data_IF_341327370486
#
_entry.id   IF_341327370486
#
_cell.length_a   1.000
_cell.length_b   1.000
_cell.length_c   1.000
_cell.angle_alpha   90.00
_cell.angle_beta   90.00
_cell.angle_gamma   90.00
#
_symmetry.space_group_name_H-M   'P 1'
#
loop_
_entity.id
_entity.type
_entity.pdbx_description
1 polymer ?
#
# COMPACT_ATOMS: atom_id res chain seq x y z
N UNK A 1 -13.64 27.28 -9.96
CA UNK A 1 -13.09 26.64 -9.59
C UNK A 1 -12.64 25.56 -9.37
N UNK A 2 -12.67 25.00 -9.41
CA UNK A 2 -12.03 24.45 -9.05
C UNK A 2 -11.73 22.89 -10.16
N UNK A 3 -11.15 22.89 -9.31
CA UNK A 3 -11.00 21.87 -9.51
C UNK A 3 -10.69 20.77 -9.66
N UNK A 4 -10.73 19.92 -10.67
CA UNK A 4 -11.04 18.69 -10.60
C UNK A 4 -10.48 18.06 -9.74
N UNK A 5 -10.81 17.64 -8.87
CA UNK A 5 -10.56 17.59 -7.93
C UNK A 5 -10.37 15.65 -7.85
N UNK A 6 -10.36 15.47 -9.32
CA UNK A 6 -10.00 13.54 -9.67
C UNK A 6 -8.59 13.30 -9.19
N UNK A 7 -8.03 14.27 -9.39
CA UNK A 7 -6.75 13.56 -8.75
C UNK A 7 -6.64 13.59 -7.02
N UNK A 8 -7.00 14.46 -6.53
CA UNK A 8 -6.77 14.93 -5.48
C UNK A 8 -7.56 13.56 -4.75
N UNK A 9 -7.15 13.53 -3.50
CA UNK A 9 -8.19 12.62 -2.66
C UNK A 9 -8.57 13.22 -1.17
N UNK A 10 -9.27 13.63 -0.85
CA UNK A 10 -9.71 14.46 -0.20
C UNK A 10 -9.70 13.86 1.15
N UNK A 11 -8.53 14.02 1.39
CA UNK A 11 -7.90 13.55 2.61
C UNK A 11 -8.80 14.33 4.32
N UNK A 12 -8.71 15.52 4.12
CA UNK A 12 -8.99 16.29 5.37
C UNK A 12 -10.54 16.36 5.45
N UNK A 13 -11.40 16.01 4.16
CA UNK A 13 -12.55 15.72 3.90
C UNK A 13 -12.91 14.68 4.71
N UNK A 14 -12.49 12.89 4.06
CA UNK A 14 -12.20 12.36 4.91
C UNK A 14 -11.75 12.13 6.52
N UNK A 15 -11.21 13.00 6.73
CA UNK A 15 -10.81 12.53 8.43
C UNK A 15 -9.55 11.89 8.57
N UNK A 16 -8.73 12.18 7.04
CA UNK A 16 -7.43 11.27 7.61
C UNK A 16 -6.03 12.64 7.59
N UNK A 17 -5.56 12.05 8.78
CA UNK A 17 -4.55 12.91 9.07
C UNK A 17 -2.95 12.05 8.70
N UNK A 18 -1.73 12.37 9.07
CA UNK A 18 -1.00 12.07 9.25
C UNK A 18 -0.22 11.14 10.14
N UNK A 19 -0.89 11.43 11.53
CA UNK A 19 -0.67 10.26 12.50
C UNK A 19 -2.04 9.57 12.42
N UNK A 20 -3.04 9.42 11.68
CA UNK A 20 -3.88 8.17 11.62
C UNK A 20 -3.15 7.29 10.47
N UNK A 21 -2.83 7.82 9.44
CA UNK A 21 -2.62 6.79 8.24
C UNK A 21 -1.04 6.56 8.64
N UNK A 22 -0.45 7.25 9.16
CA UNK A 22 1.01 6.00 10.12
C UNK A 22 0.22 4.97 11.24
N UNK A 23 -0.74 5.23 11.95
CA UNK A 23 -0.80 3.95 12.55
C UNK A 23 -1.73 3.04 11.93
N UNK A 24 -2.14 3.49 11.01
CA UNK A 24 -2.99 2.30 10.24
C UNK A 24 -1.52 1.79 8.83
N UNK A 25 -1.21 2.50 8.60
CA UNK A 25 0.12 1.68 7.82
C UNK A 25 0.98 0.54 8.94
N UNK A 26 1.42 1.17 10.13
CA UNK A 26 2.06 0.70 11.10
C UNK A 26 1.31 -0.37 11.89
N UNK A 27 -0.14 -0.57 12.09
CA UNK A 27 -0.51 -1.92 12.28
C UNK A 27 -0.90 -2.42 11.24
N UNK A 28 -1.18 -1.98 9.57
CA UNK A 28 -1.25 -2.87 8.62
C UNK A 28 0.59 -4.00 8.70
N UNK A 29 1.38 -3.21 8.49
CA UNK A 29 2.55 -4.02 8.15
C UNK A 29 3.04 -5.38 9.74
N UNK A 30 2.41 -4.86 10.99
CA UNK A 30 2.85 -5.33 12.05
C UNK A 30 1.87 -6.95 11.84
N UNK A 31 0.70 -6.74 10.93
CA UNK A 31 -0.20 -7.72 10.84
C UNK A 31 -0.13 -8.92 9.26
N UNK A 32 0.88 -8.09 8.56
CA UNK A 32 1.66 -8.68 7.16
C UNK A 32 3.33 -9.68 7.75
N UNK A 33 3.78 -9.07 8.72
CA UNK A 33 4.50 -9.87 9.18
C UNK A 33 3.90 -11.26 10.13
N UNK A 34 2.82 -11.01 10.65
CA UNK A 34 2.37 -11.88 11.39
C UNK A 34 1.71 -13.14 10.32
N UNK A 35 1.58 -13.30 9.26
CA UNK A 35 0.40 -13.40 8.39
C UNK A 35 1.48 -14.76 7.61
N UNK A 36 0.74 -15.99 7.39
CA UNK A 36 1.38 -16.93 7.17
C UNK A 36 1.39 -17.05 5.27
N UNK A 37 0.80 -16.53 4.94
CA UNK A 37 0.92 -16.04 3.44
C UNK A 37 2.43 -15.05 2.84
N UNK A 38 2.05 -13.58 3.39
CA UNK A 38 2.64 -12.26 3.18
C UNK A 38 3.79 -12.38 4.13
N UNK A 39 4.02 -12.64 5.16
CA UNK A 39 4.84 -12.84 6.29
C UNK A 39 6.29 -13.50 6.00
N UNK A 40 6.20 -14.55 4.99
CA UNK A 40 7.50 -14.98 4.85
C UNK A 40 7.84 -14.38 2.92
N UNK A 41 7.02 -13.92 2.51
CA UNK A 41 7.03 -13.20 1.29
C UNK A 41 8.08 -12.02 1.78
N UNK A 42 7.70 -11.23 2.78
CA UNK A 42 8.14 -10.11 2.94
C UNK A 42 9.22 -9.85 3.75
N UNK A 43 9.21 -10.86 4.66
CA UNK A 43 10.49 -11.34 4.96
C UNK A 43 11.69 -11.75 4.37
N UNK A 44 11.60 -12.29 3.00
CA UNK A 44 12.59 -12.61 2.38
C UNK A 44 13.23 -11.52 1.43
N UNK A 45 11.72 -10.52 0.98
CA UNK A 45 12.30 -9.40 0.43
C UNK A 45 13.14 -8.47 0.95
N UNK A 46 12.81 -8.23 1.87
CA UNK A 46 13.63 -7.22 3.00
C UNK A 46 14.55 -7.43 3.59
N UNK A 47 14.71 -8.10 4.04
CA UNK A 47 15.74 -8.93 4.62
C UNK A 47 15.45 -8.92 6.08
N UNK A 48 17.01 -7.90 6.76
CA UNK A 48 16.73 -7.97 8.30
C UNK A 48 16.02 -6.85 8.89
N UNK A 49 16.31 -5.42 8.35
CA UNK A 49 16.09 -4.27 8.77
C UNK A 49 14.57 -3.56 8.48
N UNK A 50 13.45 -3.92 8.65
CA UNK A 50 12.50 -2.79 8.16
C UNK A 50 12.56 -1.83 8.08
N UNK A 51 12.70 -1.17 9.31
CA UNK A 51 12.59 0.38 9.23
C UNK A 51 12.79 1.28 7.89
N UNK A 52 13.43 1.27 6.88
CA UNK A 52 14.10 1.84 5.97
C UNK A 52 12.94 1.62 4.99
N UNK A 53 12.36 0.13 4.93
CA UNK A 53 10.77 -0.14 3.97
C UNK A 53 9.92 0.39 4.54
N UNK A 54 9.61 0.05 5.99
CA UNK A 54 8.52 1.34 6.23
C UNK A 54 8.52 2.70 6.58
N UNK A 55 9.58 3.06 6.11
CA UNK A 55 9.47 4.51 6.09
C UNK A 55 9.46 4.69 4.59
N UNK A 56 10.05 4.41 3.78
CA UNK A 56 9.80 4.44 2.24
C UNK A 56 8.03 4.02 2.11
N UNK A 57 7.17 2.97 2.33
CA UNK A 57 6.12 2.66 2.46
C UNK A 57 5.54 3.79 3.13
N UNK A 58 5.77 4.53 3.97
CA UNK A 58 4.90 5.71 4.65
C UNK A 58 4.90 6.86 3.48
N UNK A 59 6.35 7.11 3.43
CA UNK A 59 5.94 8.26 2.18
C UNK A 59 5.00 8.28 1.40
N UNK A 60 5.19 6.77 1.13
CA UNK A 60 3.90 6.59 -0.18
C UNK A 60 2.74 6.93 -0.08
N UNK A 61 2.13 6.27 0.84
CA UNK A 61 1.27 6.27 1.78
C UNK A 61 0.62 8.28 2.36
N UNK A 62 1.31 8.88 2.76
CA UNK A 62 1.15 9.99 2.64
C UNK A 62 1.61 11.29 1.74
N UNK A 63 2.11 10.72 0.73
CA UNK A 63 2.32 11.10 -0.53
C UNK A 63 0.64 10.68 -1.06
N UNK A 64 0.43 9.81 -1.09
CA UNK A 64 -0.64 9.85 -2.25
C UNK A 64 -2.14 9.74 -1.39
N UNK A 65 -2.27 10.65 -0.50
CA UNK A 65 -3.01 11.00 0.61
C UNK A 65 -3.00 12.41 0.36
N UNK A 66 -1.93 13.09 -0.48
CA UNK A 66 -1.80 14.52 -0.51
C UNK A 66 -1.71 15.13 0.96
N UNK A 67 -1.29 13.91 1.76
CA UNK A 67 -0.43 14.90 2.90
C UNK A 67 0.84 15.02 3.05
N UNK A 68 1.44 14.52 2.27
CA UNK A 68 2.75 14.86 2.51
C UNK A 68 3.16 14.90 0.54
N UNK A 69 4.58 15.35 0.28
CA UNK A 69 5.34 15.06 -1.25
C UNK A 69 6.57 14.07 -0.68
N UNK A 70 7.16 14.08 -2.10
CA UNK A 70 8.20 13.62 -2.13
C UNK A 70 8.29 11.64 -2.49
N UNK A 71 7.55 11.26 -2.65
CA UNK A 71 7.64 9.65 -3.23
C UNK A 71 7.52 9.90 -4.55
N UNK A 72 8.53 9.57 -5.25
CA UNK A 72 8.60 9.05 -6.51
C UNK A 72 8.26 8.04 -7.50
N UNK A 73 8.23 6.90 -6.91
CA UNK A 73 7.98 5.49 -7.46
C UNK A 73 8.40 5.37 -8.69
N UNK A 74 9.78 5.46 -8.63
CA UNK A 74 10.67 5.33 -9.59
C UNK A 74 10.75 3.92 -9.82
N UNK A 75 11.22 2.74 -8.11
CA UNK A 75 11.78 1.45 -8.41
C UNK A 75 10.71 0.82 -8.01
N UNK A 76 9.04 1.33 -7.80
CA UNK A 76 8.56 0.46 -6.84
C UNK A 76 8.14 -0.75 -7.91
N UNK A 77 7.84 -0.39 -9.40
CA UNK A 77 7.35 -1.71 -9.93
C UNK A 77 8.75 -2.32 -10.26
N UNK A 78 9.60 -2.18 -10.44
CA UNK A 78 10.89 -2.90 -10.88
C UNK A 78 11.26 -3.47 -10.24
N UNK A 79 11.68 -3.22 -8.51
CA UNK A 79 11.59 -3.40 -7.16
C UNK A 79 10.72 -5.09 -7.68
N UNK A 80 9.56 -4.94 -7.42
CA UNK A 80 8.49 -5.95 -7.43
C UNK A 80 8.22 -6.86 -8.25
N UNK A 81 8.44 -6.39 -9.75
CA UNK A 81 8.86 -7.64 -10.83
C UNK A 81 10.25 -8.34 -10.73
N UNK A 82 10.95 -7.81 -10.01
CA UNK A 82 12.29 -8.64 -10.03
C UNK A 82 12.34 -10.00 -9.65
N UNK A 83 11.30 -9.72 -8.49
CA UNK A 83 11.75 -10.74 -7.25
C UNK A 83 10.46 -12.04 -7.55
N UNK A 84 10.77 -13.17 -8.00
CA UNK A 84 9.45 -14.19 -8.68
C UNK A 84 9.00 -14.70 -7.56
N UNK A 85 9.50 -13.95 -6.09
CA UNK A 85 8.47 -14.81 -5.05
C UNK A 85 7.08 -13.56 -4.87
N UNK A 86 7.03 -12.95 -5.36
CA UNK A 86 5.89 -11.50 -5.53
C UNK A 86 5.24 -12.26 -6.56
N UNK A 87 4.00 -12.82 -6.06
CA UNK A 87 2.80 -13.57 -7.00
C UNK A 87 1.86 -12.57 -7.54
N UNK A 88 0.67 -12.36 -8.46
CA UNK A 88 -0.67 -12.00 -8.15
C UNK A 88 -1.49 -12.53 -7.37
N UNK A 89 -0.92 -13.67 -7.13
CA UNK A 89 -1.95 -14.46 -6.28
C UNK A 89 -2.49 -13.81 -4.53
N UNK A 90 -1.05 -13.47 -4.38
CA UNK A 90 -1.20 -13.07 -2.93
C UNK A 90 -1.45 -11.58 -2.94
N UNK A 91 -2.06 -10.83 -3.57
CA UNK A 91 -2.52 -9.34 -3.66
C UNK A 91 -3.84 -9.75 -3.39
N UNK A 92 -5.01 -10.47 -3.35
CA UNK A 92 -6.24 -10.51 -2.29
C UNK A 92 -5.90 -10.65 -1.09
N UNK A 93 -4.85 -11.58 -0.79
CA UNK A 93 -4.42 -11.69 0.54
C UNK A 93 -4.32 -9.83 1.38
N UNK A 94 -3.11 -9.48 0.76
CA UNK A 94 -3.03 -8.48 1.40
C UNK A 94 -3.84 -7.35 0.84
N UNK A 95 -4.64 -7.03 0.33
CA UNK A 95 -6.05 -6.14 0.07
C UNK A 95 -6.84 -6.66 1.44
N UNK A 96 -7.00 -8.00 1.75
CA UNK A 96 -8.08 -8.01 2.65
C UNK A 96 -7.61 -7.72 4.02
N UNK A 97 -6.24 -7.94 4.62
CA UNK A 97 -5.65 -7.44 5.77
C UNK A 97 -5.99 -5.94 5.41
N UNK A 98 -5.18 -5.71 4.42
CA UNK A 98 -5.69 -3.90 4.55
C UNK A 98 -7.01 -3.26 5.05
N UNK A 99 -8.10 -4.00 4.25
CA UNK A 99 -9.48 -3.42 4.44
C UNK A 99 -9.66 -3.96 6.03
N UNK A 100 -9.12 -5.33 6.73
CA UNK A 100 -9.39 -5.13 7.83
C UNK A 100 -8.91 -4.31 8.70
N UNK A 101 -7.88 -3.69 8.96
CA UNK A 101 -7.21 -2.49 9.28
C UNK A 101 -7.76 -1.50 9.55
N UNK A 102 -7.70 -0.93 8.32
CA UNK A 102 -8.24 0.32 8.12
C UNK A 102 -10.06 0.52 8.88
N UNK A 103 -10.86 -0.73 8.41
CA UNK A 103 -11.80 -0.69 9.10
C UNK A 103 -12.21 -0.77 10.50
N UNK A 104 -11.33 -1.40 10.98
CA UNK A 104 -10.97 -1.54 12.36
C UNK A 104 -10.50 0.32 13.13
N UNK A 105 -9.05 0.63 12.53
CA UNK A 105 -8.74 2.18 13.09
C UNK A 105 -9.44 3.32 12.30
N UNK A 106 -10.32 3.31 11.36
CA UNK A 106 -11.24 4.16 10.90
C UNK A 106 -12.50 4.81 10.48
N UNK A 107 -12.75 5.94 10.70
CA UNK A 107 -14.15 5.96 10.21
C UNK A 107 -14.40 5.62 8.54
N UNK A 108 -15.74 5.20 8.40
CA UNK A 108 -15.91 4.39 7.21
C UNK A 108 -15.78 5.33 5.74
N UNK A 109 -15.63 6.68 6.31
CA UNK A 109 -14.97 7.61 5.21
C UNK A 109 -13.18 7.29 4.97
N UNK A 110 -12.50 7.79 6.10
CA UNK A 110 -11.31 7.42 6.49
C UNK A 110 -10.93 6.04 5.59
N UNK A 111 -11.45 5.15 6.12
CA UNK A 111 -11.26 3.94 5.69
C UNK A 111 -11.90 3.26 4.13
N UNK A 112 -12.52 3.99 3.34
CA UNK A 112 -12.98 4.12 2.27
C UNK A 112 -12.03 4.57 1.30
N UNK A 113 -11.17 6.29 2.04
CA UNK A 113 -10.28 6.92 1.20
C UNK A 113 -8.69 5.79 0.99
N UNK A 114 -8.69 5.18 2.01
CA UNK A 114 -6.78 4.44 2.04
C UNK A 114 -7.56 3.14 1.10
N UNK A 115 -8.73 2.38 1.39
CA UNK A 115 -8.95 1.23 0.57
C UNK A 115 -8.79 1.53 -0.82
N UNK A 116 -9.55 2.59 -1.11
CA UNK A 116 -9.67 3.02 -2.46
C UNK A 116 -7.78 3.18 -3.19
N UNK A 117 -7.35 3.79 -2.21
CA UNK A 117 -5.51 3.75 -3.03
C UNK A 117 -5.48 2.30 -2.73
N UNK A 118 -4.90 1.52 -1.76
CA UNK A 118 -4.77 0.44 -1.99
C UNK A 118 -4.94 -0.51 -3.24
N UNK A 119 -6.66 -0.24 -3.32
CA UNK A 119 -6.95 -0.90 -4.54
C UNK A 119 -6.43 -0.90 -5.58
N UNK A 120 -6.68 0.71 -6.06
CA UNK A 120 -5.78 0.92 -7.21
C UNK A 120 -4.37 0.31 -7.48
N UNK A 121 -3.60 0.52 -6.06
CA UNK A 121 -2.18 0.28 -6.19
C UNK A 121 -2.00 -1.19 -6.97
N UNK A 122 -3.27 -2.39 -6.04
CA UNK A 122 -2.87 -3.69 -6.33
C UNK A 122 -3.02 -3.74 -7.68
N UNK A 123 -4.52 -3.49 -8.38
CA UNK A 123 -4.50 -3.43 -9.39
C UNK A 123 -3.30 -3.46 -10.34
N UNK A 124 -2.60 -2.14 -10.08
CA UNK A 124 -1.61 -1.86 -10.89
C UNK A 124 -0.49 -3.14 -10.92
N UNK A 125 -0.01 -3.52 -9.78
CA UNK A 125 0.94 -4.24 -9.68
C UNK A 125 0.46 -5.37 -10.36
N UNK A 126 -0.81 -5.79 -10.12
CA UNK A 126 -1.06 -6.95 -10.72
C UNK A 126 -1.14 -7.27 -12.20
N UNK A 127 -1.04 -6.28 -12.87
CA UNK A 127 -1.30 -6.03 -14.33
C UNK A 127 0.19 -6.46 -14.31
N UNK A 128 1.47 -5.57 -13.45
CA UNK A 128 2.51 -5.69 -14.33
C UNK A 128 2.89 -7.03 -14.14
N UNK A 129 2.64 -7.84 -12.63
CA UNK A 129 3.13 -9.27 -12.37
C UNK A 129 2.56 -10.67 -13.05
N UNK A 130 1.37 -9.99 -13.43
CA UNK A 130 0.67 -10.94 -14.92
C UNK A 130 1.54 -10.81 -16.43
N UNK A 131 1.79 -9.53 -16.65
CA UNK A 131 2.64 -9.38 -17.56
C UNK A 131 4.09 -10.35 -17.43
N UNK A 132 4.79 -10.03 -16.42
CA UNK A 132 5.79 -10.82 -16.10
C UNK A 132 6.06 -11.98 -16.03
N UNK A 133 4.90 -12.78 -15.61
CA UNK A 133 4.23 -14.08 -15.62
C UNK A 133 4.25 -14.81 -16.87
N UNK A 134 3.97 -14.09 -17.68
CA UNK A 134 3.17 -14.25 -19.08
C UNK A 134 4.37 -14.18 -20.32
N UNK A 135 5.41 -13.72 -19.57
CA UNK A 135 6.75 -13.75 -20.86
C UNK A 135 7.13 -14.79 -21.38
N UNK A 136 7.59 -15.20 -22.03
CA UNK A 136 8.70 -16.57 -22.59
C UNK A 136 9.96 -16.43 -21.96
#
# INVERSE_FOLDING_TARGET
>A
MTTPVAFEYPAAAAGLTEPLVRQVVLSFYEKVRGDAVLGPVFAAAIGGDWDPHIERIMLFWLTATRLKRGYHGRNFMPAHLKNPAIRPDQLPRWLELFRETAAGQCTPQAASALVDIAERMAETLAIGLKRRDAAP
#
